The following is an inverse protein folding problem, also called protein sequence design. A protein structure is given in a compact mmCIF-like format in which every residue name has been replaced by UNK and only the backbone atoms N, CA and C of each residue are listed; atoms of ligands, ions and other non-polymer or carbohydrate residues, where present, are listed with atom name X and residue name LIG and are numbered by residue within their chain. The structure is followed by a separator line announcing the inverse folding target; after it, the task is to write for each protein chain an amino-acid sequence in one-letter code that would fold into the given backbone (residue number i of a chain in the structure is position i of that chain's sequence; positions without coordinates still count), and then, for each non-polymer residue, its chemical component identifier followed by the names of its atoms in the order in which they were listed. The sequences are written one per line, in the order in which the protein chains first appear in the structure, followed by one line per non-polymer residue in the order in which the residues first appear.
data_IF_390529780787
#
_entry.id   IF_390529780787
#
_cell.length_a   1.000
_cell.length_b   1.000
_cell.length_c   1.000
_cell.angle_alpha   90.00
_cell.angle_beta   90.00
_cell.angle_gamma   90.00
#
_symmetry.space_group_name_H-M   'P 1'
#
loop_
_entity.id
_entity.type
_entity.pdbx_description
1 polymer ?
#
# COMPACT_ATOMS: atom_id res chain seq x y z
N UNK A 1 10.51 11.17 21.53
CA UNK A 1 9.87 10.64 20.79
C UNK A 1 9.55 10.86 19.26
N UNK A 2 10.06 12.39 18.99
CA UNK A 2 10.04 12.41 17.79
C UNK A 2 10.84 12.05 16.39
N UNK A 3 12.28 11.94 17.16
CA UNK A 3 13.30 11.71 16.38
C UNK A 3 13.28 10.09 15.90
N UNK A 4 12.96 9.51 16.74
CA UNK A 4 12.61 7.74 16.07
C UNK A 4 11.80 7.70 14.88
N UNK A 5 10.45 8.48 15.43
CA UNK A 5 9.35 8.23 14.30
C UNK A 5 9.93 8.93 12.99
N UNK A 6 10.45 10.20 12.80
CA UNK A 6 11.20 10.92 11.49
C UNK A 6 12.10 9.76 11.24
N UNK A 7 13.04 9.51 11.87
CA UNK A 7 13.87 8.09 10.93
C UNK A 7 13.36 6.77 10.33
N UNK A 8 12.08 6.58 10.83
CA UNK A 8 11.18 5.96 10.84
C UNK A 8 10.42 5.66 8.97
N UNK A 9 9.93 7.30 9.26
CA UNK A 9 9.27 7.73 8.27
C UNK A 9 10.31 7.90 6.97
N UNK A 10 11.38 8.51 7.28
CA UNK A 10 12.19 8.68 6.37
C UNK A 10 13.25 7.32 5.69
N UNK A 11 13.00 6.39 6.58
CA UNK A 11 13.42 4.98 6.28
C UNK A 11 12.67 4.41 5.14
N UNK A 12 11.26 4.42 5.98
CA UNK A 12 9.85 3.90 4.71
C UNK A 12 10.09 4.97 3.40
N UNK A 13 10.14 6.16 3.23
CA UNK A 13 10.35 6.98 2.08
C UNK A 13 11.32 6.10 1.19
N UNK A 14 12.48 6.43 1.60
CA UNK A 14 13.41 5.63 0.97
C UNK A 14 12.80 4.28 0.37
N UNK A 15 12.98 3.44 1.25
CA UNK A 15 12.34 2.08 0.31
C UNK A 15 11.16 2.35 -0.36
N UNK A 16 10.03 3.15 0.00
CA UNK A 16 9.45 3.34 -0.88
C UNK A 16 9.42 3.56 -2.34
N UNK A 17 10.38 4.87 -2.27
CA UNK A 17 10.94 5.14 -3.79
C UNK A 17 12.17 4.59 -4.31
N UNK A 18 12.62 2.99 -3.82
CA UNK A 18 13.64 2.51 -3.81
C UNK A 18 12.42 1.10 -4.48
N UNK A 19 11.35 0.73 -4.18
CA UNK A 19 10.40 0.18 -4.61
C UNK A 19 9.97 0.45 -6.11
N UNK A 20 9.68 1.86 -6.02
CA UNK A 20 9.29 2.12 -7.55
C UNK A 20 10.38 2.16 -8.44
N UNK A 21 11.75 3.05 -7.80
CA UNK A 21 12.19 2.63 -9.01
C UNK A 21 12.51 1.22 -10.03
N UNK A 22 13.09 0.33 -8.91
CA UNK A 22 13.34 -1.23 -9.57
C UNK A 22 11.84 -1.46 -10.03
N UNK A 23 10.64 -1.31 -9.60
CA UNK A 23 9.52 -1.90 -10.11
C UNK A 23 9.32 -1.10 -11.67
N UNK A 24 9.68 0.14 -11.53
CA UNK A 24 9.80 0.74 -13.33
C UNK A 24 10.81 0.46 -13.75
N UNK A 25 11.89 -0.02 -13.60
CA UNK A 25 12.95 -0.73 -14.25
C UNK A 25 12.90 -2.03 -15.36
N UNK A 26 11.84 -2.90 -14.33
CA UNK A 26 11.31 -4.19 -14.81
C UNK A 26 10.21 -4.01 -15.79
N UNK A 27 9.06 -3.04 -14.99
CA UNK A 27 7.94 -3.24 -16.08
C UNK A 27 7.97 -1.80 -17.07
N UNK A 28 8.88 -1.53 -16.73
CA UNK A 28 8.83 0.30 -17.69
C UNK A 28 7.45 1.00 -17.85
N UNK A 29 6.36 0.54 -17.00
CA UNK A 29 5.02 1.32 -17.06
C UNK A 29 4.91 1.74 -15.31
N UNK A 30 4.82 3.09 -15.19
CA UNK A 30 4.84 3.14 -13.28
C UNK A 30 3.78 3.39 -13.23
N UNK A 31 2.34 3.42 -13.81
CA UNK A 31 1.19 3.09 -14.11
C UNK A 31 1.22 1.56 -12.97
N UNK A 32 1.66 0.42 -13.41
CA UNK A 32 1.18 -0.62 -13.10
C UNK A 32 1.92 -1.31 -11.55
N UNK A 33 2.94 -0.61 -11.88
CA UNK A 33 3.83 -0.21 -10.15
C UNK A 33 3.40 0.62 -9.26
N UNK A 34 2.30 2.06 -9.20
CA UNK A 34 1.49 2.44 -9.06
C UNK A 34 0.47 1.37 -8.05
N UNK A 35 -0.39 1.26 -9.14
CA UNK A 35 -1.49 -0.13 -9.29
C UNK A 35 -0.64 -1.04 -7.85
N UNK A 36 -0.04 -1.51 -8.15
CA UNK A 36 0.83 -2.83 -7.32
C UNK A 36 0.94 -2.05 -5.34
N UNK A 37 1.33 -0.86 -5.42
CA UNK A 37 1.86 -0.15 -4.38
C UNK A 37 0.77 -0.27 -3.63
N UNK A 38 -0.47 0.38 -4.34
CA UNK A 38 -1.79 0.94 -4.15
C UNK A 38 -2.50 -0.32 -2.78
N UNK A 39 -2.56 -1.86 -3.81
CA UNK A 39 -2.93 -3.00 -3.52
C UNK A 39 -2.03 -3.91 -2.31
N UNK A 40 -1.15 -3.36 -2.71
CA UNK A 40 0.05 -3.75 -1.28
C UNK A 40 -0.56 -3.32 0.22
N UNK A 41 -0.71 -2.00 -0.18
CA UNK A 41 -1.21 -0.86 1.29
C UNK A 41 -2.53 -1.57 1.32
N UNK A 42 -3.50 -1.45 0.84
CA UNK A 42 -5.08 -2.16 1.23
C UNK A 42 -5.34 -3.19 1.50
N UNK A 43 -4.12 -4.27 1.27
CA UNK A 43 -4.04 -5.25 2.12
C UNK A 43 -3.36 -5.59 3.44
N UNK A 44 -2.05 -4.92 3.75
CA UNK A 44 -1.38 -4.35 4.47
C UNK A 44 -1.67 -4.10 5.45
N UNK A 45 -2.73 -3.19 5.16
CA UNK A 45 -2.93 -1.59 6.36
C UNK A 45 -4.55 -2.37 7.35
N UNK A 46 -5.23 -3.23 6.16
CA UNK A 46 -6.76 -3.78 7.45
C UNK A 46 -5.60 -4.67 8.34
N UNK A 47 -4.98 -5.44 8.04
CA UNK A 47 -3.89 -6.66 9.28
C UNK A 47 -3.26 -5.98 9.56
N UNK A 48 -2.31 -5.07 9.61
CA UNK A 48 -2.10 -4.05 10.53
C UNK A 48 -3.00 -3.13 11.55
N UNK A 49 -4.12 -3.19 11.22
CA UNK A 49 -4.99 -2.24 12.21
C UNK A 49 -5.87 -3.74 13.19
N UNK A 50 -5.49 -4.75 12.51
CA UNK A 50 -6.52 -5.89 13.19
C UNK A 50 -5.49 -6.21 14.12
N UNK A 51 -4.18 -6.40 14.03
CA UNK A 51 -3.18 -6.45 15.06
C UNK A 51 -2.75 -5.75 15.94
N UNK A 52 -2.92 -4.35 15.48
CA UNK A 52 -2.06 -3.37 16.64
C UNK A 52 -3.34 -2.77 16.98
N UNK A 53 -4.31 -2.85 16.85
CA UNK A 53 -5.82 -2.32 17.35
C UNK A 53 -6.99 -3.32 17.95
N UNK A 54 -6.85 -4.62 17.06
CA UNK A 54 -7.72 -5.56 17.67
C UNK A 54 -8.98 -5.20 17.28
N UNK A 55 -9.16 -4.27 15.98
CA UNK A 55 -10.16 -3.68 15.80
C UNK A 55 -10.65 -3.94 14.68
N UNK A 56 -12.26 -4.81 13.88
CA UNK A 56 -13.00 -4.69 12.79
C UNK A 56 -13.35 -3.26 11.98
N UNK A 57 -13.08 -3.98 10.65
CA UNK A 57 -13.47 -2.70 9.57
C UNK A 57 -15.08 -2.84 10.21
N UNK A 58 -15.46 -1.68 9.85
CA UNK A 58 -17.24 -1.21 9.91
C UNK A 58 -17.58 -1.41 8.44
N UNK A 59 -18.91 -1.62 7.96
CA UNK A 59 -19.34 -1.67 6.70
C UNK A 59 -18.69 -0.94 5.77
N UNK A 60 -18.79 0.48 5.92
CA UNK A 60 -18.58 1.23 5.04
C UNK A 60 -17.02 1.45 4.44
N UNK A 61 -16.30 1.00 5.59
CA UNK A 61 -14.66 1.00 5.27
C UNK A 61 -14.61 -1.09 4.67
N UNK A 62 -15.13 -1.88 4.74
CA UNK A 62 -14.94 -3.22 3.91
C UNK A 62 -15.27 -3.11 2.50
N UNK A 63 -16.62 -2.24 2.61
CA UNK A 63 -16.71 -2.02 1.01
C UNK A 63 -15.83 -0.63 0.56
N UNK A 64 -15.27 0.11 0.98
CA UNK A 64 -14.10 0.88 0.45
C UNK A 64 -12.76 -0.11 0.33
N UNK A 65 -12.31 -0.89 1.15
CA UNK A 65 -11.59 -1.89 1.04
C UNK A 65 -11.68 -2.82 -0.44
N UNK A 66 -13.21 -3.62 -0.92
CA UNK A 66 -13.54 -3.88 -1.82
C UNK A 66 -13.39 -3.16 -3.07
N UNK A 67 -13.69 -2.18 -3.03
CA UNK A 67 -13.85 -1.38 -4.18
C UNK A 67 -12.09 -1.18 -4.85
N UNK A 68 -11.31 -0.62 -3.58
CA UNK A 68 -9.70 -0.69 -3.52
C UNK A 68 -9.21 -1.82 -4.36
N UNK A 69 -9.58 -2.86 -3.66
CA UNK A 69 -8.66 -4.16 -4.57
C UNK A 69 -9.63 -4.46 -5.52
N UNK A 70 -10.79 -4.20 -5.77
CA UNK A 70 -10.88 -4.34 -7.25
C UNK A 70 -10.29 -3.57 -8.59
N UNK A 71 -10.01 -2.07 -7.90
CA UNK A 71 -9.49 -0.98 -8.67
C UNK A 71 -7.93 -1.75 -8.84
N UNK A 72 -7.45 -1.74 -7.86
CA UNK A 72 -5.75 -2.44 -8.15
C UNK A 72 -5.80 -3.92 -8.91
N UNK A 73 -6.54 -4.77 -8.68
CA UNK A 73 -6.66 -5.88 -10.24
C UNK A 73 -7.16 -5.06 -11.02
N UNK A 74 -7.96 -4.56 -11.28
CA UNK A 74 -7.84 -4.26 -12.70
C UNK A 74 -7.09 -3.31 -13.73
N UNK A 75 -5.96 -2.59 -12.63
CA UNK A 75 -4.71 -1.75 -13.40
C UNK A 75 -3.79 -2.78 -13.10
N UNK A 76 -3.77 -3.81 -13.00
CA UNK A 76 -2.86 -5.32 -13.09
C UNK A 76 -2.95 -5.80 -14.19
N UNK A 77 -4.31 -6.28 -14.59
CA UNK A 77 -4.69 -7.24 -15.66
C UNK A 77 -5.80 -6.54 -16.83
N UNK A 78 -5.54 -5.41 -16.70
CA UNK A 78 -5.82 -3.86 -17.70
C UNK A 78 -4.73 -3.66 -18.23
#
# INVERSE_FOLDING_TARGET
MLLPMFLLVSFGGILLVCGYALGYMHLKNIWIVVAISVGAILVVEPILTLLLFRDVPTAGSLIGLMLGALGTLAAIFL
#
